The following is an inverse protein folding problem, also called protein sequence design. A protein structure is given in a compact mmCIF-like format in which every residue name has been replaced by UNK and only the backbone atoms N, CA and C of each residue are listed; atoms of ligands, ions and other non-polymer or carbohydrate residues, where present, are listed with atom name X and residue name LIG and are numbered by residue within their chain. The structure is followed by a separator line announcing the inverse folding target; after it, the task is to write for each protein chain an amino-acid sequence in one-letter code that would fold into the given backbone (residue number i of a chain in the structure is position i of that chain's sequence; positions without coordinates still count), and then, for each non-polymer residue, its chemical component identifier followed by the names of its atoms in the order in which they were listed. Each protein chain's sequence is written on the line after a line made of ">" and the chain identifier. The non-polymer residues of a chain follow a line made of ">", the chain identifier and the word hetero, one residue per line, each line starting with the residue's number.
data_IF_837527724781
#
_entry.id   IF_837527724781
#
_cell.length_a   1.000
_cell.length_b   1.000
_cell.length_c   1.000
_cell.angle_alpha   90.00
_cell.angle_beta   90.00
_cell.angle_gamma   90.00
#
_symmetry.space_group_name_H-M   'P 1'
#
loop_
_entity.id
_entity.type
_entity.pdbx_description
1 polymer ?
#
# COMPACT_ATOMS: atom_id res chain seq x y z
N UNK A 1 -57.49 48.82 16.12
CA UNK A 1 -56.93 48.84 15.19
C UNK A 1 -55.73 47.38 15.66
N UNK A 2 -55.98 46.56 15.65
CA UNK A 2 -54.57 45.22 16.33
C UNK A 2 -54.12 45.04 15.44
N UNK A 3 -52.24 45.67 15.33
CA UNK A 3 -51.52 45.67 14.02
C UNK A 3 -51.47 44.12 14.87
N UNK A 4 -51.27 43.08 13.72
CA UNK A 4 -50.74 41.81 14.07
C UNK A 4 -48.97 41.88 13.39
N UNK A 5 -48.31 41.83 14.39
CA UNK A 5 -47.24 41.81 14.05
C UNK A 5 -46.90 39.87 13.71
N UNK A 6 -46.57 39.74 12.37
CA UNK A 6 -46.40 38.69 11.76
C UNK A 6 -44.38 37.98 12.32
N UNK A 7 -43.97 37.33 13.14
CA UNK A 7 -42.68 36.99 13.44
C UNK A 7 -42.48 36.25 12.76
N UNK A 8 -41.80 36.52 11.40
CA UNK A 8 -41.22 36.08 10.26
C UNK A 8 -39.70 34.87 11.52
N UNK A 9 -40.59 33.80 11.50
CA UNK A 9 -39.26 32.59 12.29
C UNK A 9 -38.31 32.44 11.11
N UNK A 10 -36.81 33.05 10.94
CA UNK A 10 -35.72 32.61 10.38
C UNK A 10 -34.87 30.91 10.70
N UNK A 11 -35.97 30.23 9.88
CA UNK A 11 -35.39 29.10 10.26
C UNK A 11 -33.55 28.94 9.69
N UNK A 12 -32.65 29.11 10.78
CA UNK A 12 -31.40 28.78 10.78
C UNK A 12 -31.07 27.40 10.59
N UNK A 13 -30.75 27.21 8.97
CA UNK A 13 -30.47 25.71 8.62
C UNK A 13 -28.83 25.70 9.25
N UNK A 14 -29.22 25.03 10.32
CA UNK A 14 -27.61 25.05 11.02
C UNK A 14 -27.05 23.66 10.34
N UNK A 15 -26.07 23.64 9.90
CA UNK A 15 -25.18 22.50 9.19
C UNK A 15 -25.11 21.47 10.14
N UNK A 16 -25.27 20.42 10.40
CA UNK A 16 -25.39 19.43 11.14
C UNK A 16 -23.59 19.02 10.88
N UNK A 17 -23.01 19.09 12.15
CA UNK A 17 -21.48 18.85 12.17
C UNK A 17 -21.21 17.28 11.08
N UNK A 18 -20.20 17.50 10.57
CA UNK A 18 -19.42 16.72 9.48
C UNK A 18 -18.96 15.39 10.51
N UNK A 19 -19.48 14.44 10.10
CA UNK A 19 -19.23 12.62 10.58
C UNK A 19 -17.46 12.75 10.27
N UNK A 20 -16.41 12.70 11.67
CA UNK A 20 -15.47 13.07 11.19
C UNK A 20 -15.09 11.03 10.57
N UNK A 21 -14.17 11.57 9.10
CA UNK A 21 -13.44 10.39 8.16
C UNK A 21 -12.92 9.47 9.16
N UNK A 22 -13.43 8.22 8.89
CA UNK A 22 -12.40 6.90 9.67
C UNK A 22 -11.14 6.65 8.75
N UNK A 23 -10.43 6.99 8.95
CA UNK A 23 -8.86 6.17 8.02
C UNK A 23 -9.10 4.41 7.39
N UNK A 24 -8.66 4.61 6.64
CA UNK A 24 -8.68 3.08 5.96
C UNK A 24 -7.29 2.15 6.82
N UNK A 25 -7.85 1.12 6.74
CA UNK A 25 -6.68 -0.06 7.04
C UNK A 25 -6.18 -0.96 6.16
N UNK A 26 -4.60 -0.42 5.92
CA UNK A 26 -4.03 -0.98 4.79
C UNK A 26 -3.74 -2.57 5.34
N UNK A 27 -3.83 -3.54 4.56
CA UNK A 27 -3.68 -4.78 4.62
C UNK A 27 -3.08 -5.40 3.38
N UNK A 28 -1.57 -6.23 3.20
CA UNK A 28 -1.62 -6.81 1.90
C UNK A 28 -0.88 -8.22 2.33
N UNK A 29 -1.01 -9.47 1.12
CA UNK A 29 0.03 -10.24 0.64
C UNK A 29 0.68 -10.26 -0.47
N UNK A 30 1.77 -11.46 -0.46
CA UNK A 30 2.11 -11.23 -1.60
C UNK A 30 2.78 -12.78 -1.62
N UNK A 31 3.01 -13.04 -3.42
CA UNK A 31 3.38 -14.75 -3.90
C UNK A 31 4.21 -14.59 -5.03
N UNK A 32 5.27 -15.80 -4.96
CA UNK A 32 5.85 -16.40 -4.16
C UNK A 32 6.28 -15.68 -2.79
N UNK A 33 6.23 -16.26 -1.39
CA UNK A 33 6.92 -16.04 -0.33
C UNK A 33 8.31 -16.58 0.13
N UNK A 34 8.50 -17.60 -0.96
CA UNK A 34 9.91 -18.01 -1.03
C UNK A 34 10.01 -19.07 -1.83
N UNK A 35 11.23 -19.59 -2.88
CA UNK A 35 12.37 -18.95 -2.45
C UNK A 35 11.84 -17.63 -3.95
N UNK A 36 12.04 -16.61 -3.29
CA UNK A 36 12.43 -15.30 -4.26
C UNK A 36 13.63 -14.93 -4.70
N UNK A 37 14.24 -14.98 -6.23
CA UNK A 37 15.15 -15.26 -6.69
C UNK A 37 15.45 -13.29 -6.77
N UNK A 38 16.18 -13.10 -6.62
CA UNK A 38 17.02 -11.32 -7.58
C UNK A 38 16.90 -11.61 -9.13
N UNK A 39 16.47 -10.58 -9.58
CA UNK A 39 16.49 -10.77 -11.36
C UNK A 39 15.54 -11.37 -11.72
N UNK A 40 15.41 -12.61 -11.63
CA UNK A 40 14.19 -13.59 -11.89
C UNK A 40 12.78 -14.03 -11.24
N UNK A 41 12.35 -13.84 -10.01
CA UNK A 41 11.36 -14.31 -9.28
C UNK A 41 9.93 -13.12 -9.57
N UNK A 42 9.10 -12.92 -10.53
CA UNK A 42 8.04 -11.98 -10.65
C UNK A 42 7.00 -11.86 -9.35
N UNK A 43 7.46 -11.24 -8.21
CA UNK A 43 6.64 -11.68 -7.20
C UNK A 43 5.22 -10.72 -6.99
N UNK A 44 4.09 -10.88 -7.07
CA UNK A 44 2.51 -10.26 -6.90
C UNK A 44 2.36 -10.35 -5.64
N UNK A 45 1.58 -8.68 -5.26
CA UNK A 45 1.17 -7.94 -4.38
C UNK A 45 -0.09 -7.91 -4.33
N UNK A 46 -0.49 -8.05 -3.45
CA UNK A 46 -2.26 -7.96 -3.50
C UNK A 46 -2.69 -7.39 -2.14
N UNK A 47 -3.03 -6.10 -2.00
CA UNK A 47 -3.80 -5.32 -1.25
C UNK A 47 -5.28 -5.30 -1.03
N UNK A 48 -5.93 -6.61 -2.01
CA UNK A 48 -7.50 -6.35 -1.54
C UNK A 48 -8.28 -6.87 -0.15
N UNK A 49 -6.99 -7.14 0.46
CA UNK A 49 -7.57 -6.86 2.23
C UNK A 49 -7.64 -6.14 2.61
N UNK A 50 -7.15 -4.69 2.26
CA UNK A 50 -7.49 -3.41 2.69
C UNK A 50 -8.73 -3.08 2.47
N UNK A 51 -9.15 -2.20 3.68
CA UNK A 51 -10.65 -1.71 3.93
C UNK A 51 -11.15 0.15 3.92
N UNK A 52 -12.13 0.09 4.08
CA UNK A 52 -12.30 1.23 4.56
C UNK A 52 -13.93 1.40 4.91
N UNK A 53 -14.06 1.66 6.51
CA UNK A 53 -15.34 1.89 7.47
C UNK A 53 -16.64 2.44 7.07
N UNK A 54 -15.78 3.69 6.22
CA UNK A 54 -16.67 4.94 5.87
C UNK A 54 -16.62 5.58 4.60
N UNK A 55 -16.18 5.00 3.67
CA UNK A 55 -15.66 5.35 2.31
C UNK A 55 -15.19 4.03 1.53
N UNK A 56 -14.04 4.51 0.38
CA UNK A 56 -13.39 3.74 -0.05
C UNK A 56 -12.06 3.65 -0.73
N UNK A 57 -11.14 2.87 -0.63
CA UNK A 57 -9.56 3.32 -0.76
C UNK A 57 -9.53 3.27 -2.44
N UNK A 58 -9.24 4.53 -2.85
CA UNK A 58 -9.02 5.17 -4.26
C UNK A 58 -7.75 5.01 -4.99
N UNK A 59 -6.30 4.77 -4.42
CA UNK A 59 -5.29 4.42 -4.55
C UNK A 59 -4.63 3.65 -3.15
N UNK A 60 -2.97 2.70 -4.06
CA UNK A 60 -2.75 2.24 -3.36
C UNK A 60 -1.11 2.74 -3.83
N UNK A 61 -0.26 3.31 -2.64
CA UNK A 61 0.93 3.49 -3.01
C UNK A 61 2.05 2.52 -2.30
N UNK A 62 2.96 1.60 -3.31
CA UNK A 62 4.05 0.58 -3.12
C UNK A 62 5.78 1.10 -3.20
N UNK A 63 5.68 0.90 -1.79
CA UNK A 63 7.59 1.12 -1.65
C UNK A 63 8.22 -0.09 -1.48
N UNK A 64 9.14 -0.53 -2.53
CA UNK A 64 9.61 -2.26 -2.43
C UNK A 64 10.38 -1.73 -1.60
N UNK A 65 11.52 -0.67 -1.07
CA UNK A 65 12.67 -0.66 0.30
C UNK A 65 13.73 -0.92 -0.35
N UNK A 66 14.06 -1.58 -2.46
CA UNK A 66 15.15 -1.82 -2.62
C UNK A 66 15.70 -0.80 -4.02
N UNK A 67 15.31 0.23 -3.15
CA UNK A 67 15.54 1.71 -4.29
C UNK A 67 15.15 1.60 -5.70
N UNK A 68 14.04 1.43 -6.02
CA UNK A 68 13.32 1.48 -6.80
C UNK A 68 12.31 2.72 -6.83
N UNK A 69 11.61 3.35 -7.72
CA UNK A 69 10.97 4.65 -7.73
C UNK A 69 9.45 3.80 -6.92
N UNK A 70 8.81 4.71 -5.81
CA UNK A 70 7.61 3.87 -5.36
C UNK A 70 6.54 4.23 -6.71
N UNK A 71 5.51 3.25 -6.81
CA UNK A 71 4.58 3.17 -7.96
C UNK A 71 3.61 3.18 -7.10
N UNK A 72 2.21 4.41 -7.54
CA UNK A 72 0.81 4.47 -7.84
C UNK A 72 -0.02 3.83 -8.24
N UNK A 73 -1.10 2.84 -7.61
CA UNK A 73 -2.14 2.23 -8.64
C UNK A 73 -3.40 2.43 -8.21
N UNK A 74 -4.60 2.45 -8.91
CA UNK A 74 -6.00 2.43 -8.33
C UNK A 74 -6.63 0.87 -8.19
N UNK A 75 -5.57 -0.12 -8.45
CA UNK A 75 -6.03 -1.27 -8.49
C UNK A 75 -5.01 -1.70 -7.54
N UNK A 76 -5.72 -2.95 -6.20
CA UNK A 76 -5.01 -3.35 -5.27
C UNK A 76 -3.68 -4.39 -5.41
N UNK A 77 -3.41 -5.07 -6.64
CA UNK A 77 -2.20 -5.64 -7.33
C UNK A 77 -1.66 -5.03 -8.26
N UNK A 78 -0.52 -5.32 -7.65
CA UNK A 78 0.77 -4.95 -8.43
C UNK A 78 1.96 -6.10 -8.31
N UNK A 79 3.11 -6.37 -10.09
CA UNK A 79 3.97 -7.08 -9.52
C UNK A 79 5.13 -6.66 -9.50
N UNK A 80 6.15 -7.41 -9.06
CA UNK A 80 7.72 -6.16 -8.50
C UNK A 80 8.81 -7.60 -8.91
N UNK A 81 9.63 -7.24 -9.38
CA UNK A 81 10.93 -8.05 -10.18
C UNK A 81 12.11 -7.16 -9.00
N UNK A 82 12.41 -7.99 -7.95
CA UNK A 82 13.72 -7.37 -7.25
C UNK A 82 15.00 -7.20 -7.77
N UNK A 83 15.49 -6.45 -8.42
CA UNK A 83 16.69 -5.88 -8.94
C UNK A 83 18.01 -6.88 -8.94
N UNK A 84 18.33 -7.54 -9.45
CA UNK A 84 19.71 -8.02 -9.64
C UNK A 84 20.99 -7.04 -8.88
N UNK A 85 21.19 -7.61 -8.14
CA UNK A 85 22.55 -7.67 -6.99
C UNK A 85 23.94 -8.02 -7.77
N UNK A 86 25.32 -7.44 -7.66
CA UNK A 86 26.42 -8.21 -7.83
C UNK A 86 26.52 -9.33 -6.69
N UNK A 87 26.47 -11.08 -7.42
CA UNK A 87 26.11 -12.15 -6.89
C UNK A 87 27.18 -12.11 -5.73
N UNK A 88 26.57 -12.37 -4.21
CA UNK A 88 27.05 -12.08 -3.18
C UNK A 88 26.88 -13.89 -2.74
N UNK A 89 25.96 -14.41 -3.36
CA UNK A 89 24.84 -15.37 -2.39
C UNK A 89 24.79 -15.18 -1.08
N UNK A 90 24.12 -13.43 -1.04
CA UNK A 90 23.54 -13.70 0.17
C UNK A 90 22.12 -13.38 0.33
N UNK A 91 21.15 -13.77 1.38
CA UNK A 91 19.59 -13.22 0.96
C UNK A 91 19.89 -11.44 1.98
N UNK A 92 18.73 -11.12 0.85
CA UNK A 92 18.68 -9.75 1.53
C UNK A 92 17.45 -9.45 1.77
N UNK A 93 17.07 -9.09 3.03
CA UNK A 93 16.12 -8.58 3.10
C UNK A 93 15.21 -7.25 2.74
N UNK A 94 14.21 -6.84 1.97
CA UNK A 94 13.86 -5.75 1.47
C UNK A 94 12.29 -5.15 2.77
N UNK A 95 11.91 -4.38 2.97
CA UNK A 95 10.71 -3.99 3.59
C UNK A 95 10.03 -3.28 2.41
N UNK A 96 8.98 -4.05 2.23
CA UNK A 96 8.08 -3.83 1.25
C UNK A 96 6.94 -2.34 2.27
N UNK A 97 6.31 -1.30 1.73
CA UNK A 97 5.57 -0.98 3.06
C UNK A 97 4.60 -0.33 1.40
N UNK A 98 2.98 -0.71 2.10
CA UNK A 98 1.89 -0.61 1.00
C UNK A 98 1.35 0.98 1.80
N UNK A 99 0.86 2.23 1.02
CA UNK A 99 0.36 3.35 1.55
C UNK A 99 -1.16 3.20 0.47
N UNK A 100 -2.38 3.16 1.61
CA UNK A 100 -3.71 3.03 0.85
C UNK A 100 -3.84 4.49 1.34
N UNK A 101 -4.89 5.12 0.21
CA UNK A 101 -5.19 6.12 -0.01
C UNK A 101 -7.47 6.24 0.36
N UNK A 102 -7.89 6.97 1.04
CA UNK A 102 -9.26 6.62 0.65
C UNK A 102 -9.75 7.98 0.06
N UNK A 103 -11.26 8.16 -0.35
CA UNK A 103 -11.81 9.22 -1.20
C UNK A 103 -11.51 10.61 -0.69
N UNK A 104 -11.89 10.52 0.78
CA UNK A 104 -11.65 11.54 1.28
C UNK A 104 -9.85 12.34 1.62
N UNK A 105 -9.44 11.57 1.35
CA UNK A 105 -7.37 11.60 1.51
C UNK A 105 -6.72 11.10 2.42
N UNK A 106 -7.49 10.20 3.31
CA UNK A 106 -6.40 9.86 4.65
C UNK A 106 -6.12 9.12 4.28
N UNK A 107 -5.20 8.40 5.17
CA UNK A 107 -3.95 7.08 4.49
C UNK A 107 -3.32 6.71 5.95
N UNK A 108 -3.21 5.31 5.27
CA UNK A 108 -3.17 4.19 5.99
C UNK A 108 -1.74 3.27 5.52
N UNK A 109 -1.05 2.84 6.37
CA UNK A 109 0.22 1.66 5.72
C UNK A 109 0.31 0.57 6.00
N UNK A 110 0.72 -0.06 5.74
CA UNK A 110 1.08 -1.75 6.59
C UNK A 110 2.23 -1.93 5.70
N UNK A 111 3.39 -2.75 6.52
CA UNK A 111 4.47 -3.20 5.87
C UNK A 111 4.77 -4.74 6.26
N UNK A 112 5.45 -5.05 5.15
CA UNK A 112 6.20 -6.79 5.23
C UNK A 112 7.39 -6.76 4.91
N UNK A 113 8.07 -7.56 5.21
CA UNK A 113 9.73 -8.18 4.40
C UNK A 113 9.55 -9.45 3.76
N UNK A 114 9.96 -8.92 2.68
CA UNK A 114 10.45 -10.08 1.67
C UNK A 114 12.16 -10.35 1.58
N UNK A 115 12.48 -11.64 1.54
CA UNK A 115 13.73 -11.93 1.52
C UNK A 115 13.80 -12.89 0.12
N UNK A 116 14.89 -12.49 -0.16
CA UNK A 116 15.26 -12.29 -1.94
C UNK A 116 16.80 -12.42 -1.53
N UNK A 117 16.78 -14.22 -2.82
CA UNK A 117 18.14 -14.62 -2.22
C UNK A 117 18.84 -13.70 -3.92
N UNK A 118 19.79 -13.67 -3.80
CA UNK A 118 20.96 -13.34 -4.98
C UNK A 118 21.78 -14.83 -5.80
N UNK A 119 20.88 -15.25 -6.77
CA UNK A 119 21.65 -16.12 -7.30
C UNK A 119 22.78 -15.66 -7.91
N UNK A 120 24.15 -16.76 -8.00
CA UNK A 120 25.27 -16.51 -8.47
C UNK A 120 24.90 -16.43 -9.99
N UNK A 121 26.12 -16.10 -10.78
CA UNK A 121 25.73 -16.18 -12.62
C UNK A 121 26.36 -17.47 -12.88
N UNK A 122 26.00 -18.22 -13.94
CA UNK A 122 25.78 -19.66 -14.22
C UNK A 122 27.41 -20.20 -14.16
N UNK A 123 28.64 -19.28 -13.81
CA UNK A 123 29.70 -19.78 -14.09
C UNK A 123 30.66 -19.72 -13.06
N UNK A 124 30.42 -19.18 -12.09
CA UNK A 124 30.70 -18.56 -10.43
C UNK A 124 30.59 -18.88 -9.33
N UNK A 125 30.78 -19.68 -8.65
CA UNK A 125 30.50 -20.13 -7.06
C UNK A 125 29.57 -20.81 -6.91
N UNK A 126 29.55 -22.12 -6.67
CA UNK A 126 28.53 -22.74 -6.01
C UNK A 126 28.49 -22.24 -4.66
N UNK A 127 27.00 -21.46 -4.07
CA UNK A 127 26.64 -21.45 -2.81
C UNK A 127 26.27 -22.28 -2.16
N UNK A 128 26.55 -23.74 -2.37
CA UNK A 128 26.15 -25.02 -1.23
C UNK A 128 27.78 -25.41 -0.51
N UNK A 129 28.52 -24.46 -0.67
CA UNK A 129 30.08 -24.84 0.35
C UNK A 129 30.05 -23.75 1.36
N UNK A 130 29.34 -23.04 2.23
CA UNK A 130 29.33 -22.46 2.70
C UNK A 130 28.79 -22.90 3.93
#
# INVERSE_FOLDING_TARGET
>A
MVAVTAALAVVHCEKLPAIPNVPPIASFVYSPVSPINSGQTVVTFIASGSTDADGQIVSYTWNFGDGTPEETRTTPTITHLFPDTPATCLEIVYTVLLTVTDDKGAKSSASQTARVTELPPPTSIDCSRR
#
